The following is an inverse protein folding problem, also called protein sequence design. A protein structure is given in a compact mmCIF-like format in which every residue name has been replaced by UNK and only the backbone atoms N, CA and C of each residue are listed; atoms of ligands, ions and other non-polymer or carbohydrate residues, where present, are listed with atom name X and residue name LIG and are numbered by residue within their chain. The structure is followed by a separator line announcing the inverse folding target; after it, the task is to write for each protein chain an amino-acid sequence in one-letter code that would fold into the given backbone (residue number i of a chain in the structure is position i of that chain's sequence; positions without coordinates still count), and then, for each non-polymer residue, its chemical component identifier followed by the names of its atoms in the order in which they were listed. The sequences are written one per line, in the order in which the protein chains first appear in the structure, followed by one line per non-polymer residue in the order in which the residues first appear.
data_IF_065043425864
#
_entry.id   IF_065043425864
#
_cell.length_a   1.000
_cell.length_b   1.000
_cell.length_c   1.000
_cell.angle_alpha   90.00
_cell.angle_beta   90.00
_cell.angle_gamma   90.00
#
_symmetry.space_group_name_H-M   'P 1'
#
loop_
_entity.id
_entity.type
_entity.pdbx_description
1 polymer ?
#
# COMPACT_ATOMS: atom_id res chain seq x y z
N UNK A 1 -23.29 -61.86 13.79
CA UNK A 1 -24.47 -60.43 14.25
C UNK A 1 -23.21 -59.21 13.49
N UNK A 2 -23.41 -58.84 12.56
CA UNK A 2 -22.88 -57.59 11.91
C UNK A 2 -23.62 -56.51 12.67
N UNK A 3 -22.63 -55.50 13.04
CA UNK A 3 -23.03 -54.43 12.42
C UNK A 3 -21.90 -53.03 13.02
N UNK A 4 -21.43 -52.47 11.68
CA UNK A 4 -20.43 -51.53 11.76
C UNK A 4 -20.68 -50.38 12.50
N UNK A 5 -19.91 -49.34 13.10
CA UNK A 5 -20.28 -47.82 13.20
C UNK A 5 -18.75 -47.32 12.74
N UNK A 6 -18.84 -46.44 12.00
CA UNK A 6 -17.58 -45.94 11.43
C UNK A 6 -18.15 -44.21 11.72
N UNK A 7 -17.69 -43.81 12.45
CA UNK A 7 -17.30 -41.78 12.80
C UNK A 7 -16.02 -41.42 12.55
N UNK A 8 -15.25 -41.47 11.79
CA UNK A 8 -15.01 -40.02 11.09
C UNK A 8 -15.07 -38.62 12.08
N UNK A 9 -14.24 -38.78 12.63
CA UNK A 9 -13.56 -37.40 12.62
C UNK A 9 -12.98 -36.83 11.32
N UNK A 10 -13.25 -36.22 10.61
CA UNK A 10 -12.50 -34.84 9.65
C UNK A 10 -11.69 -34.11 10.14
N UNK A 11 -10.56 -34.29 9.82
CA UNK A 11 -9.37 -33.35 9.86
C UNK A 11 -10.17 -32.18 8.39
N UNK A 12 -10.29 -31.40 9.42
CA UNK A 12 -10.99 -30.30 9.03
C UNK A 12 -9.86 -28.99 8.93
N UNK A 13 -9.63 -28.52 8.30
CA UNK A 13 -8.85 -27.36 7.95
C UNK A 13 -7.81 -26.60 9.61
N UNK A 14 -6.53 -25.99 9.25
CA UNK A 14 -5.99 -24.74 10.13
C UNK A 14 -6.27 -23.99 8.62
N UNK A 15 -7.54 -23.48 8.23
CA UNK A 15 -7.67 -21.80 7.97
C UNK A 15 -6.87 -21.14 9.31
N UNK A 16 -5.78 -20.54 9.23
CA UNK A 16 -5.55 -20.08 10.48
C UNK A 16 -6.10 -18.93 10.34
N UNK A 17 -7.38 -18.52 11.41
CA UNK A 17 -7.80 -17.55 11.86
C UNK A 17 -7.14 -16.72 12.57
N UNK A 18 -6.21 -15.89 12.09
CA UNK A 18 -5.93 -14.81 12.90
C UNK A 18 -4.65 -13.95 11.88
N UNK A 19 -5.15 -13.21 11.20
CA UNK A 19 -4.43 -12.20 10.01
C UNK A 19 -3.50 -11.46 11.06
N UNK A 20 -2.35 -11.82 11.25
CA UNK A 20 -0.81 -11.09 11.48
C UNK A 20 -0.50 -10.49 10.94
N UNK A 21 -1.21 -8.66 11.06
CA UNK A 21 -1.12 -7.63 10.82
C UNK A 21 0.44 -7.25 11.00
N UNK A 22 0.96 -7.73 11.94
CA UNK A 22 2.42 -7.26 12.72
C UNK A 22 3.79 -7.70 11.93
N UNK A 23 3.46 -8.83 11.42
CA UNK A 23 4.89 -9.41 10.19
C UNK A 23 5.04 -9.22 9.32
N UNK A 24 5.44 -8.03 8.97
CA UNK A 24 5.82 -7.81 7.51
C UNK A 24 7.21 -8.24 7.17
N UNK A 25 7.69 -9.55 7.66
CA UNK A 25 9.09 -10.13 6.87
C UNK A 25 8.71 -10.76 5.78
N UNK A 26 9.72 -10.55 4.67
CA UNK A 26 8.90 -10.73 2.83
C UNK A 26 7.33 -10.49 2.48
N UNK A 27 7.53 -9.50 2.59
CA UNK A 27 5.77 -8.82 2.08
C UNK A 27 6.59 -8.33 1.34
N UNK A 28 6.18 -7.84 -0.04
CA UNK A 28 5.54 -6.68 -0.91
C UNK A 28 4.72 -6.22 -1.00
N UNK A 29 4.65 -4.53 -0.89
CA UNK A 29 2.99 -4.03 -1.85
C UNK A 29 2.98 -3.82 -3.15
N UNK A 30 3.71 -4.52 -3.92
CA UNK A 30 4.30 -4.22 -5.21
C UNK A 30 4.15 -2.99 -5.98
N UNK A 31 3.16 -2.95 -6.52
CA UNK A 31 2.74 -1.52 -7.51
C UNK A 31 1.66 -0.87 -6.70
N UNK A 32 0.82 -0.86 -5.60
CA UNK A 32 0.28 -0.61 -5.18
C UNK A 32 0.24 0.85 -4.25
N UNK A 33 -0.67 1.60 -5.03
CA UNK A 33 -0.01 3.20 -4.34
C UNK A 33 -2.02 3.64 -4.16
N UNK A 34 -1.92 4.14 -2.72
CA UNK A 34 -3.10 4.12 -2.17
C UNK A 34 -3.66 5.86 -2.60
N UNK A 35 -4.93 6.45 -3.33
CA UNK A 35 -5.16 7.68 -3.45
C UNK A 35 -4.74 8.33 -2.48
N UNK A 36 -3.86 9.51 -2.63
CA UNK A 36 -3.79 10.77 -1.78
C UNK A 36 -4.74 11.26 -1.29
N UNK A 37 -5.12 11.60 -0.03
CA UNK A 37 -6.41 12.08 0.84
C UNK A 37 -5.59 13.09 1.55
N UNK A 38 -6.56 14.54 1.37
CA UNK A 38 -6.39 15.81 1.49
C UNK A 38 -7.22 16.56 3.00
N UNK A 39 -6.74 16.62 3.84
CA UNK A 39 -7.41 17.66 4.86
C UNK A 39 -7.92 18.78 4.56
N UNK A 40 -9.07 19.19 4.66
CA UNK A 40 -10.01 20.26 4.29
C UNK A 40 -9.13 21.23 4.73
N UNK A 41 -8.64 22.31 4.33
CA UNK A 41 -8.20 23.36 4.78
C UNK A 41 -9.10 24.47 5.72
N UNK A 42 -8.95 25.52 6.34
CA UNK A 42 -9.74 26.10 6.62
C UNK A 42 -9.20 27.56 7.53
N UNK A 43 -9.99 28.27 7.91
CA UNK A 43 -9.21 29.94 7.92
C UNK A 43 -8.10 29.60 9.57
N UNK A 44 -8.31 28.46 10.45
CA UNK A 44 -6.84 28.07 11.22
C UNK A 44 -6.24 27.12 10.39
N UNK A 45 -6.66 25.94 10.24
CA UNK A 45 -5.71 25.03 9.54
C UNK A 45 -5.23 24.79 8.42
N UNK A 46 -4.42 24.65 7.90
CA UNK A 46 -3.37 24.13 6.63
C UNK A 46 -3.85 22.73 6.32
N UNK A 47 -3.77 22.62 5.21
CA UNK A 47 -4.15 21.47 4.36
C UNK A 47 -2.54 20.86 4.52
N UNK A 48 -3.35 19.25 5.01
CA UNK A 48 -2.41 18.23 4.84
C UNK A 48 -2.78 16.92 4.09
N UNK A 49 -1.67 16.50 4.09
CA UNK A 49 -1.66 14.39 3.82
C UNK A 49 -2.80 13.65 4.71
N UNK A 50 -3.35 13.26 4.34
CA UNK A 50 -4.38 12.33 5.42
C UNK A 50 -3.92 10.89 5.55
N UNK A 51 -3.54 10.21 4.39
CA UNK A 51 -2.88 8.88 4.58
C UNK A 51 -2.62 8.39 5.82
N UNK A 52 -2.82 7.40 6.03
CA UNK A 52 -1.82 6.47 6.98
C UNK A 52 -0.29 6.23 6.85
N UNK A 53 0.34 6.91 7.73
CA UNK A 53 1.79 7.20 7.97
C UNK A 53 2.56 5.80 9.24
N UNK A 54 1.95 4.61 9.21
CA UNK A 54 2.41 3.74 10.41
C UNK A 54 3.86 3.57 10.23
N UNK A 55 4.48 4.05 11.36
CA UNK A 55 5.92 3.69 11.20
C UNK A 55 6.76 2.55 10.89
N UNK A 56 5.64 1.42 11.65
CA UNK A 56 6.17 0.09 10.87
C UNK A 56 6.45 0.07 9.80
N UNK A 57 5.09 0.42 9.10
CA UNK A 57 5.18 0.03 7.70
C UNK A 57 5.92 0.91 6.73
N UNK A 58 6.31 1.88 7.24
CA UNK A 58 7.18 2.78 6.55
C UNK A 58 8.49 1.98 6.50
N UNK A 59 9.13 1.67 7.86
CA UNK A 59 10.09 0.76 7.72
C UNK A 59 10.77 -0.20 6.64
N UNK A 60 9.39 -0.59 6.29
CA UNK A 60 9.56 -1.99 5.48
C UNK A 60 8.38 -1.43 3.82
N UNK A 61 8.98 -0.36 3.77
CA UNK A 61 8.47 0.08 2.68
C UNK A 61 7.00 0.36 1.85
N UNK A 62 6.07 0.17 3.26
CA UNK A 62 4.89 0.39 2.63
C UNK A 62 3.95 1.72 2.58
N UNK A 63 4.76 2.96 2.66
CA UNK A 63 4.50 4.25 2.34
C UNK A 63 3.41 4.46 1.29
N UNK A 64 2.26 4.55 2.13
CA UNK A 64 1.09 5.02 0.61
C UNK A 64 0.83 3.32 0.18
N UNK A 65 1.14 2.30 0.20
CA UNK A 65 1.26 0.87 0.06
C UNK A 65 -0.34 -0.07 0.12
N UNK A 66 -1.35 1.27 0.83
CA UNK A 66 -2.86 -0.09 1.28
C UNK A 66 -2.35 -0.50 2.76
N UNK A 67 -3.36 -1.20 3.08
CA UNK A 67 -3.10 -2.10 4.42
C UNK A 67 -2.76 -3.00 4.42
N UNK A 68 -2.80 -3.74 3.02
CA UNK A 68 -2.64 -5.27 2.83
C UNK A 68 -1.02 -5.89 2.03
N UNK A 69 -0.47 -6.05 1.75
CA UNK A 69 0.84 -6.58 0.95
C UNK A 69 -0.04 -6.75 -0.90
N UNK A 70 0.77 -6.76 -1.73
CA UNK A 70 0.31 -7.68 -3.10
C UNK A 70 1.27 -8.89 -2.36
N UNK A 71 1.65 -8.89 -2.51
CA UNK A 71 3.38 -10.22 -2.19
C UNK A 71 3.38 -10.79 -0.96
N UNK A 72 2.88 -11.72 -0.44
CA UNK A 72 3.46 -12.65 0.93
C UNK A 72 4.35 -13.47 0.75
N UNK A 73 5.53 -13.39 0.35
CA UNK A 73 6.34 -14.66 0.16
C UNK A 73 6.63 -15.41 1.09
N UNK A 74 6.46 -15.12 2.53
CA UNK A 74 6.86 -16.11 3.44
C UNK A 74 5.96 -17.61 3.13
N UNK A 75 4.98 -17.64 2.54
CA UNK A 75 4.39 -19.01 2.55
C UNK A 75 4.96 -19.71 1.53
N UNK A 76 5.40 -19.27 0.08
CA UNK A 76 6.10 -20.05 -1.10
C UNK A 76 7.65 -20.15 -0.33
N UNK A 77 8.20 -19.28 0.49
CA UNK A 77 9.78 -19.53 0.77
C UNK A 77 9.49 -20.57 1.60
N UNK A 78 8.94 -20.87 2.41
CA UNK A 78 8.77 -21.80 3.85
C UNK A 78 8.23 -23.14 3.05
N UNK A 79 7.82 -23.14 1.95
CA UNK A 79 7.36 -24.35 1.08
C UNK A 79 8.30 -24.83 0.16
N UNK A 80 9.45 -24.25 0.07
CA UNK A 80 10.78 -24.91 -1.20
C UNK A 80 11.83 -25.30 -0.19
N UNK A 81 11.94 -25.73 0.87
CA UNK A 81 13.18 -25.98 1.91
C UNK A 81 13.88 -25.91 1.36
N UNK A 82 14.27 -24.55 1.40
CA UNK A 82 15.51 -23.32 1.18
C UNK A 82 16.65 -23.79 2.29
N UNK A 83 17.63 -23.92 1.46
CA UNK A 83 18.55 -23.86 2.25
C UNK A 83 19.37 -22.95 3.52
N UNK A 84 20.22 -22.68 3.86
CA UNK A 84 20.53 -21.56 4.78
C UNK A 84 21.27 -20.69 3.85
N UNK A 85 22.09 -20.98 2.55
CA UNK A 85 22.28 -19.77 2.05
C UNK A 85 21.61 -19.08 1.32
N UNK A 86 20.42 -19.80 0.48
CA UNK A 86 19.24 -19.79 -0.13
C UNK A 86 18.99 -18.43 0.66
N UNK A 87 18.37 -19.06 2.02
CA UNK A 87 17.85 -17.87 2.95
C UNK A 87 18.43 -16.67 3.37
N UNK A 88 19.86 -16.87 3.11
CA UNK A 88 20.81 -15.63 3.50
C UNK A 88 20.14 -14.38 2.06
N UNK A 89 20.99 -15.34 1.00
CA UNK A 89 20.44 -14.48 -0.49
C UNK A 89 19.16 -13.98 -0.30
N UNK A 90 17.79 -14.72 0.00
CA UNK A 90 16.66 -14.39 -0.09
C UNK A 90 16.52 -12.66 1.09
N UNK A 91 17.20 -12.88 2.20
CA UNK A 91 17.11 -12.03 3.15
C UNK A 91 17.76 -10.33 2.55
N UNK A 92 18.90 -10.63 1.91
CA UNK A 92 19.72 -9.87 1.40
C UNK A 92 19.32 -8.72 0.25
N UNK A 93 18.20 -10.19 -0.55
CA UNK A 93 16.86 -9.26 -1.90
C UNK A 93 16.07 -8.45 -1.04
N UNK A 94 15.35 -9.00 -0.13
CA UNK A 94 14.55 -8.34 0.37
C UNK A 94 15.42 -7.23 1.45
N UNK A 95 15.79 -6.50 1.98
CA UNK A 95 16.89 -5.50 2.22
C UNK A 95 16.73 -4.99 1.40
N UNK A 96 17.67 -5.16 0.00
CA UNK A 96 17.59 -3.98 -1.65
C UNK A 96 16.13 -3.91 -1.63
N UNK A 97 15.18 -4.52 -1.75
CA UNK A 97 13.68 -4.12 -2.19
C UNK A 97 13.56 -2.65 -1.23
N UNK A 98 13.32 -3.70 -0.36
CA UNK A 98 12.74 -2.49 0.77
C UNK A 98 13.25 -1.04 0.48
N UNK A 99 15.14 -0.83 0.73
CA UNK A 99 15.04 0.05 0.16
C UNK A 99 14.96 1.19 -1.44
N UNK A 100 14.69 0.02 -2.15
CA UNK A 100 14.25 0.47 -3.51
C UNK A 100 13.10 1.18 -3.61
N UNK A 101 12.23 0.19 -2.72
CA UNK A 101 10.76 0.79 -2.72
C UNK A 101 10.64 2.28 -1.32
N UNK A 102 11.23 2.08 -0.53
CA UNK A 102 11.51 3.43 0.34
C UNK A 102 11.88 4.67 -0.45
N UNK A 103 13.08 4.42 -1.15
CA UNK A 103 13.41 5.55 -1.96
C UNK A 103 12.38 6.05 -3.13
N UNK A 104 11.95 5.38 -3.99
CA UNK A 104 10.68 5.36 -5.02
C UNK A 104 9.35 6.13 -4.03
N UNK A 105 8.54 5.76 -2.93
CA UNK A 105 8.14 6.19 -1.91
C UNK A 105 8.27 7.89 -1.76
N UNK A 106 9.54 7.63 -0.82
CA UNK A 106 9.94 8.72 -0.90
C UNK A 106 9.90 9.87 -1.58
N UNK A 107 10.85 9.82 -3.25
CA UNK A 107 10.56 10.67 -4.10
C UNK A 107 8.77 11.59 -4.28
N UNK A 108 7.94 10.14 -3.99
CA UNK A 108 6.60 10.61 -4.24
C UNK A 108 5.98 11.65 -3.43
N UNK A 109 6.43 11.14 -2.41
CA UNK A 109 6.10 12.05 -0.98
C UNK A 109 6.12 13.39 -1.02
N UNK A 110 7.75 13.74 -1.19
CA UNK A 110 8.37 14.62 -1.41
C UNK A 110 7.73 15.72 -2.50
N UNK A 111 7.16 15.06 -3.68
CA UNK A 111 6.70 15.81 -4.91
C UNK A 111 4.88 16.25 -4.41
N UNK A 112 4.52 15.40 -3.58
CA UNK A 112 2.71 15.56 -3.38
C UNK A 112 3.26 16.99 -2.13
N UNK A 113 4.44 16.60 -1.35
CA UNK A 113 4.45 17.51 -0.18
C UNK A 113 4.79 18.93 -0.86
N UNK A 114 5.51 19.02 -2.24
CA UNK A 114 5.47 20.09 -2.62
C UNK A 114 4.74 21.08 -3.21
N UNK A 115 3.73 20.07 -3.94
CA UNK A 115 2.23 20.95 -4.10
C UNK A 115 1.35 21.47 -2.92
N UNK A 116 1.24 20.56 -2.17
CA UNK A 116 0.69 20.87 -0.62
C UNK A 116 0.93 21.89 -0.33
N UNK A 117 2.67 22.54 -0.14
CA UNK A 117 3.22 23.66 0.46
C UNK A 117 2.47 24.72 -0.23
N UNK A 118 2.61 24.54 -1.88
CA UNK A 118 2.21 25.94 -2.74
C UNK A 118 0.81 26.13 -2.23
N UNK A 119 -0.08 25.28 -2.66
CA UNK A 119 -1.35 25.28 -2.16
C UNK A 119 -1.59 25.79 -0.67
N UNK A 120 -1.29 25.65 0.40
CA UNK A 120 -0.78 26.35 1.97
C UNK A 120 -0.58 28.25 1.89
N UNK A 121 0.41 28.17 0.57
CA UNK A 121 0.96 29.59 0.03
C UNK A 121 -0.77 30.35 -0.36
N UNK A 122 -1.20 29.72 -1.20
CA UNK A 122 -2.70 30.23 -1.33
C UNK A 122 -3.57 30.76 -0.50
N UNK A 123 -3.88 28.99 0.57
CA UNK A 123 -4.54 29.50 1.70
C UNK A 123 -4.31 30.89 2.07
N UNK A 124 -2.80 31.35 2.56
CA UNK A 124 -2.79 32.59 3.24
C UNK A 124 -3.09 33.55 2.77
N UNK A 125 -3.36 33.72 0.96
CA UNK A 125 -3.84 34.72 0.25
C UNK A 125 -5.26 34.44 0.56
N UNK A 126 -5.72 33.63 0.38
CA UNK A 126 -7.34 33.75 1.28
C UNK A 126 -7.34 34.36 2.63
N UNK A 127 -6.81 33.90 3.40
CA UNK A 127 -6.85 34.01 4.99
C UNK A 127 -6.64 36.21 4.80
N UNK A 128 -6.00 36.43 3.84
CA UNK A 128 -5.00 37.85 3.78
C UNK A 128 -6.26 38.64 3.66
N UNK A 129 -7.06 38.11 2.33
CA UNK A 129 -8.56 38.59 1.91
C UNK A 129 -9.83 38.77 3.00
N UNK A 130 -9.64 38.00 3.36
CA UNK A 130 -10.67 37.55 4.35
C UNK A 130 -10.51 38.78 5.65
N UNK A 131 -9.27 38.67 5.76
CA UNK A 131 -8.63 39.61 7.35
C UNK A 131 -8.92 40.72 6.86
N UNK A 132 -8.80 41.74 5.58
CA UNK A 132 -8.75 42.51 5.06
C UNK A 132 -10.34 42.87 4.38
N UNK A 133 -11.23 41.76 4.94
CA UNK A 133 -12.92 42.22 4.86
C UNK A 133 -13.20 42.64 3.41
N UNK A 134 -12.45 42.06 2.39
CA UNK A 134 -12.37 41.75 0.77
C UNK A 134 -13.63 40.70 0.55
N UNK A 135 -13.69 39.66 1.23
CA UNK A 135 -14.70 38.54 1.31
C UNK A 135 -15.05 37.99 2.49
N UNK A 136 -16.00 38.29 2.53
CA UNK A 136 -16.84 37.47 3.34
C UNK A 136 -16.29 35.19 4.12
N UNK A 137 -16.93 35.37 5.26
CA UNK A 137 -16.52 34.25 5.77
C UNK A 137 -17.24 32.96 4.76
N UNK A 138 -18.30 32.92 4.18
CA UNK A 138 -18.45 31.98 3.27
C UNK A 138 -18.01 32.10 1.80
N UNK A 139 -17.67 33.22 1.21
CA UNK A 139 -16.91 33.15 0.21
C UNK A 139 -15.22 32.53 0.43
N UNK A 140 -15.12 32.67 1.77
CA UNK A 140 -13.64 32.18 1.77
C UNK A 140 -13.26 30.75 2.30
N UNK A 141 -14.72 30.23 2.61
CA UNK A 141 -14.92 28.44 2.65
C UNK A 141 -14.79 27.74 1.04
N UNK A 142 -15.62 28.61 0.41
CA UNK A 142 -15.60 28.19 -1.01
C UNK A 142 -14.06 28.07 -1.74
N UNK A 143 -13.43 29.19 -1.05
CA UNK A 143 -12.22 29.64 -2.14
C UNK A 143 -11.47 28.37 -1.29
N UNK A 144 -11.31 28.03 0.04
CA UNK A 144 -10.84 27.06 0.16
C UNK A 144 -11.51 25.65 0.22
N UNK A 145 -12.47 24.94 0.01
CA UNK A 145 -12.95 24.34 -0.84
C UNK A 145 -12.14 23.49 -2.36
N UNK A 146 -12.01 25.35 -3.18
CA UNK A 146 -11.88 24.47 -4.17
C UNK A 146 -10.63 24.30 -4.41
N UNK A 147 -9.82 25.19 -3.69
CA UNK A 147 -8.10 24.96 -3.45
C UNK A 147 -8.07 24.03 -3.32
N UNK A 148 -8.42 22.93 -2.65
CA UNK A 148 -8.49 21.47 -2.06
C UNK A 148 -8.86 20.79 -3.12
N UNK A 149 -9.68 20.82 -3.85
CA UNK A 149 -10.22 20.25 -5.29
C UNK A 149 -8.94 20.67 -5.93
N UNK A 150 -8.56 21.73 -6.28
CA UNK A 150 -7.33 21.89 -7.20
C UNK A 150 -5.96 21.34 -7.21
N UNK A 151 -6.03 21.12 -5.81
CA UNK A 151 -4.54 20.62 -4.71
C UNK A 151 -4.93 19.34 -5.61
N UNK A 152 -5.83 18.54 -5.18
CA UNK A 152 -5.60 17.18 -5.86
C UNK A 152 -5.79 17.15 -6.96
N UNK A 153 -6.22 17.47 -8.09
CA UNK A 153 -5.71 17.77 -9.47
C UNK A 153 -4.49 17.72 -9.64
N UNK A 154 -3.80 18.74 -9.10
CA UNK A 154 -3.03 18.80 -9.31
C UNK A 154 -1.64 18.13 -9.01
N UNK A 155 -1.85 17.11 -7.98
CA UNK A 155 -1.02 15.57 -7.53
C UNK A 155 -1.31 14.60 -8.73
N UNK A 156 -2.63 14.44 -9.21
CA UNK A 156 -3.16 13.40 -10.24
C UNK A 156 -2.41 13.74 -11.18
N UNK A 157 -2.32 14.93 -11.90
CA UNK A 157 -1.62 15.48 -13.00
C UNK A 157 -0.28 15.71 -12.92
N UNK A 158 0.16 15.55 -11.96
CA UNK A 158 1.58 15.65 -11.84
C UNK A 158 2.76 14.59 -12.66
N UNK A 159 2.32 13.49 -12.84
CA UNK A 159 2.69 12.34 -13.22
C UNK A 159 3.53 11.60 -11.99
N UNK A 160 3.97 12.16 -10.89
CA UNK A 160 4.03 11.99 -10.01
C UNK A 160 4.50 10.32 -9.31
N UNK A 161 2.60 9.70 -9.79
CA UNK A 161 2.21 8.65 -9.46
C UNK A 161 2.58 7.42 -10.12
N UNK A 162 2.71 7.72 -11.94
CA UNK A 162 3.49 7.33 -12.48
C UNK A 162 4.92 6.35 -12.71
N UNK A 163 5.56 7.32 -12.51
CA UNK A 163 6.74 7.12 -11.81
C UNK A 163 7.03 6.70 -10.78
N UNK A 164 6.12 7.08 -9.51
CA UNK A 164 6.29 5.84 -8.72
C UNK A 164 5.76 4.37 -8.97
N UNK A 165 5.06 4.22 -10.00
CA UNK A 165 4.52 3.19 -10.04
C UNK A 165 5.76 2.24 -11.14
N UNK A 166 6.18 2.88 -11.81
CA UNK A 166 7.23 2.04 -12.91
C UNK A 166 8.34 1.80 -11.75
N UNK A 167 8.93 2.95 -11.08
CA UNK A 167 9.84 2.52 -10.07
C UNK A 167 9.46 1.19 -9.03
N UNK A 168 8.32 1.41 -8.66
CA UNK A 168 7.81 0.18 -7.79
C UNK A 168 7.70 -1.09 -8.62
N UNK A 169 7.31 -1.31 -10.12
CA UNK A 169 7.33 -2.24 -10.88
C UNK A 169 8.86 -2.80 -10.78
N UNK A 170 9.91 -2.07 -11.49
CA UNK A 170 11.22 -2.06 -11.18
C UNK A 170 11.47 -2.78 -10.34
N UNK A 171 11.31 -2.59 -8.86
CA UNK A 171 11.80 -2.80 -7.36
C UNK A 171 11.35 -4.14 -7.59
N UNK A 172 10.20 -4.54 -7.66
CA UNK A 172 9.25 -5.94 -7.49
C UNK A 172 9.87 -6.65 -8.75
N UNK A 173 10.03 -6.70 -9.53
CA UNK A 173 10.80 -7.60 -10.76
C UNK A 173 11.76 -7.54 -10.29
N UNK A 174 12.59 -6.82 -9.68
CA UNK A 174 14.40 -7.09 -9.50
C UNK A 174 14.39 -8.02 -8.19
N UNK A 175 13.64 -8.02 -7.53
CA UNK A 175 13.39 -8.73 -6.26
C UNK A 175 12.82 -10.26 -7.00
N UNK A 176 11.98 -10.35 -7.40
CA UNK A 176 11.37 -11.69 -8.06
C UNK A 176 12.99 -12.71 -8.60
N UNK A 177 13.43 -11.90 -9.62
CA UNK A 177 14.34 -12.11 -10.12
C UNK A 177 15.32 -12.78 -10.21
N UNK A 178 15.89 -11.79 -9.02
CA UNK A 178 17.05 -12.70 -7.74
C UNK A 178 16.17 -13.80 -6.81
N UNK A 179 15.44 -13.65 -6.66
CA UNK A 179 14.97 -15.16 -5.66
C UNK A 179 15.05 -15.99 -6.58
N UNK A 180 14.37 -15.88 -8.25
CA UNK A 180 14.79 -17.03 -9.21
C UNK A 180 16.50 -17.48 -9.07
N UNK A 181 16.85 -16.42 -9.27
CA UNK A 181 18.19 -16.88 -9.62
C UNK A 181 19.10 -17.61 -8.65
N UNK A 182 18.50 -18.24 -7.45
CA UNK A 182 19.27 -18.66 -6.63
C UNK A 182 18.52 -20.07 -6.13
N UNK A 183 17.39 -19.97 -6.65
CA UNK A 183 16.23 -21.56 -6.83
C UNK A 183 17.04 -22.18 -7.16
N UNK A 184 16.84 -23.57 -6.98
CA UNK A 184 16.98 -24.95 -8.03
C UNK A 184 15.84 -25.19 -8.57
N UNK A 185 15.99 -25.43 -9.89
CA UNK A 185 14.83 -25.91 -10.99
C UNK A 185 13.11 -26.13 -10.42
N UNK A 186 13.38 -27.55 -9.22
CA UNK A 186 12.35 -27.88 -8.53
C UNK A 186 11.82 -27.08 -7.76
N UNK A 187 12.63 -25.58 -6.62
CA UNK A 187 12.10 -24.45 -6.42
C UNK A 187 11.49 -23.54 -7.11
N UNK A 188 12.01 -23.23 -8.48
CA UNK A 188 11.53 -22.47 -9.45
C UNK A 188 10.20 -22.77 -9.84
N UNK A 189 10.21 -23.89 -9.87
CA UNK A 189 8.78 -24.55 -10.75
C UNK A 189 7.80 -24.02 -9.92
N UNK A 190 7.53 -24.32 -8.24
CA UNK A 190 6.75 -24.11 -7.11
C UNK A 190 6.78 -22.57 -7.33
N UNK A 191 7.71 -22.13 -6.89
CA UNK A 191 7.79 -20.24 -7.23
C UNK A 191 6.93 -19.60 -8.27
N UNK A 192 7.27 -19.73 -9.76
CA UNK A 192 6.38 -19.72 -10.86
C UNK A 192 4.92 -20.02 -10.90
N UNK A 193 4.49 -21.22 -10.21
CA UNK A 193 3.38 -21.39 -10.03
C UNK A 193 3.04 -20.68 -8.97
N UNK A 194 3.16 -20.78 -7.84
CA UNK A 194 2.73 -19.08 -6.93
C UNK A 194 2.50 -17.51 -7.29
N UNK A 195 3.46 -17.62 -8.45
CA UNK A 195 3.83 -16.29 -8.80
C UNK A 195 2.48 -16.02 -10.25
N UNK A 196 1.89 -17.01 -10.92
CA UNK A 196 0.81 -17.05 -11.65
C UNK A 196 -0.63 -16.98 -11.20
N UNK A 197 -0.81 -17.43 -9.50
CA UNK A 197 -1.19 -17.58 -8.74
C UNK A 197 -1.68 -15.98 -8.24
N UNK A 198 -1.00 -14.84 -8.21
CA UNK A 198 -0.76 -13.63 -7.44
C UNK A 198 -1.92 -12.48 -8.08
N UNK A 199 -2.54 -12.01 -7.10
CA UNK A 199 -3.64 -11.38 -8.05
C UNK A 199 -2.57 -10.17 -8.80
N UNK A 200 -3.48 -9.41 -9.68
CA UNK A 200 -2.25 -8.83 -10.37
C UNK A 200 -2.61 -7.69 -10.07
N UNK A 201 -2.00 -6.57 -10.77
CA UNK A 201 -1.15 -5.51 -9.92
C UNK A 201 -2.34 -4.39 -10.73
N UNK A 202 -3.73 -4.03 -9.85
CA UNK A 202 -4.08 -3.50 -10.14
C UNK A 202 -6.09 -4.01 -9.99
N UNK A 203 -6.11 -4.81 -9.91
CA UNK A 203 -7.51 -5.20 -9.05
C UNK A 203 -8.04 -5.40 -7.74
N UNK A 204 -7.07 -5.32 -6.61
CA UNK A 204 -7.40 -5.33 -5.47
C UNK A 204 -8.18 -4.38 -4.55
N UNK A 205 -8.78 -3.40 -5.23
CA UNK A 205 -9.40 -2.17 -4.62
C UNK A 205 -10.78 -1.96 -3.89
N UNK A 206 -11.05 -3.09 -4.37
CA UNK A 206 -12.61 -3.49 -3.68
C UNK A 206 -13.07 -4.83 -3.43
N UNK A 207 -12.85 -5.59 -2.41
CA UNK A 207 -13.07 -6.19 -1.70
C UNK A 207 -13.06 -6.27 0.10
N UNK A 208 -14.41 -5.51 0.12
CA UNK A 208 -14.17 -5.37 1.98
C UNK A 208 -15.23 -4.56 2.09
N UNK A 209 -16.65 -4.17 1.11
CA UNK A 209 -17.28 -3.52 1.98
C UNK A 209 -18.66 -4.45 1.55
N UNK A 210 -18.99 -5.12 2.57
CA UNK A 210 -20.37 -6.00 2.39
C UNK A 210 -20.32 -6.69 4.05
N UNK A 211 -21.13 -6.15 4.87
CA UNK A 211 -21.42 -7.46 6.18
C UNK A 211 -21.72 -6.47 7.28
N UNK A 212 -22.57 -5.65 7.61
CA UNK A 212 -23.29 -5.85 8.68
C UNK A 212 -24.18 -3.86 8.65
N UNK A 213 -25.69 -3.85 9.02
CA UNK A 213 -26.58 -4.62 9.70
C UNK A 213 -27.92 -3.89 9.00
N UNK A 214 -29.02 -3.89 9.04
CA UNK A 214 -29.77 -5.73 9.44
C UNK A 214 -31.44 -5.17 8.79
N UNK A 215 -31.86 -6.45 9.19
CA UNK A 215 -33.27 -6.66 8.84
C UNK A 215 -34.00 -6.72 10.19
N UNK A 216 -35.84 -6.04 10.05
CA UNK A 216 -36.78 -6.55 10.81
C UNK A 216 -37.01 -5.55 12.02
N UNK A 217 -37.35 -4.45 12.27
CA UNK A 217 -38.89 -4.20 12.76
C UNK A 217 -39.59 -3.41 12.32
#
# INVERSE_FOLDING_TARGET
MAIAGLTSCQNSDPISSEYDTTNFDYVSFGTLVEQIDLSTPSLDQPMYVENSMDGEKIRHGGMFGGNTPMYRFHHILDSMDLTEEQLASIDAFFALHIDCVTSARQTFANAVASIVEAANIQRQAIIDQYKAGEIDRETAKILLNQLKIDTKTQIEESGAKDILLAALKLCTDSLIENIKSVLTEEQLTLFEEWLANQPEPGEGGNRGEHGHHGGHH
#
